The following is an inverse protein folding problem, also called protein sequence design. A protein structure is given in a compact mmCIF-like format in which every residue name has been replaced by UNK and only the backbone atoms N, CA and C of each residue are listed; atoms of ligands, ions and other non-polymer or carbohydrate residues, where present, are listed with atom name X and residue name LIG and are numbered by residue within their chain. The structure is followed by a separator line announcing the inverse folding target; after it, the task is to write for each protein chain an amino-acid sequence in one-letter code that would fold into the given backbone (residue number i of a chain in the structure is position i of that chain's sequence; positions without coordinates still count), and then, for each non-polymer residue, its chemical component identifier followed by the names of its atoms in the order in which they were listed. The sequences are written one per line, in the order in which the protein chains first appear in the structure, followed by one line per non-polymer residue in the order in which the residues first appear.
data_IF_319385421300
#
_entry.id   IF_319385421300
#
_cell.length_a   1.000
_cell.length_b   1.000
_cell.length_c   1.000
_cell.angle_alpha   90.00
_cell.angle_beta   90.00
_cell.angle_gamma   90.00
#
_symmetry.space_group_name_H-M   'P 1'
#
loop_
_entity.id
_entity.type
_entity.pdbx_description
1 polymer ?
#
# COMPACT_ATOMS: atom_id res chain seq x y z
N UNK A 1 -25.11 -10.15 12.29
CA UNK A 1 -24.16 -9.00 11.37
C UNK A 1 -25.15 -8.15 10.59
N UNK A 2 -24.95 -7.49 10.77
CA UNK A 2 -25.40 -6.20 9.42
C UNK A 2 -24.59 -6.10 8.25
N UNK A 3 -25.14 -5.79 7.35
CA UNK A 3 -24.80 -6.37 5.63
C UNK A 3 -23.53 -5.09 5.98
N UNK A 4 -23.76 -4.04 6.71
CA UNK A 4 -22.87 -2.94 6.74
C UNK A 4 -21.35 -3.41 7.12
N UNK A 5 -21.99 -4.10 8.51
CA UNK A 5 -20.69 -4.32 9.60
C UNK A 5 -19.62 -5.84 8.63
N UNK A 6 -20.05 -6.23 7.72
CA UNK A 6 -18.97 -6.66 6.81
C UNK A 6 -19.03 -6.12 5.90
N UNK A 7 -19.67 -5.43 4.98
CA UNK A 7 -18.46 -4.90 4.26
C UNK A 7 -17.42 -3.66 5.31
N UNK A 8 -18.04 -2.80 5.75
CA UNK A 8 -16.51 -2.56 6.63
C UNK A 8 -15.51 -2.90 6.78
N UNK A 9 -15.76 -4.55 7.04
CA UNK A 9 -14.45 -5.54 8.08
C UNK A 9 -14.00 -5.74 6.46
N UNK A 10 -14.04 -6.20 5.82
CA UNK A 10 -13.88 -6.29 4.31
C UNK A 10 -12.85 -5.34 3.46
N UNK A 11 -13.47 -4.24 4.02
CA UNK A 11 -12.71 -2.79 3.85
C UNK A 11 -11.59 -2.57 4.25
N UNK A 12 -11.78 -3.05 5.32
CA UNK A 12 -10.27 -2.72 6.35
C UNK A 12 -9.43 -4.05 5.91
N UNK A 13 -9.79 -4.76 6.09
CA UNK A 13 -8.60 -6.26 5.43
C UNK A 13 -8.13 -6.37 4.11
N UNK A 14 -9.13 -5.23 3.06
CA UNK A 14 -8.34 -4.81 1.89
C UNK A 14 -7.31 -3.69 1.96
N UNK A 15 -7.56 -2.23 2.85
CA UNK A 15 -6.93 -1.87 2.95
C UNK A 15 -5.55 -1.82 3.61
N UNK A 16 -5.08 -2.93 4.63
CA UNK A 16 -4.73 -3.24 5.31
C UNK A 16 -3.49 -4.04 4.05
N UNK A 17 -4.42 -5.12 3.19
CA UNK A 17 -3.46 -5.88 2.19
C UNK A 17 -2.71 -4.93 1.34
N UNK A 18 -3.30 -3.86 1.13
CA UNK A 18 -3.25 -2.64 0.26
C UNK A 18 -1.82 -1.86 0.67
N UNK A 19 -2.10 -1.64 2.27
CA UNK A 19 -1.08 -0.85 2.73
C UNK A 19 0.08 -2.15 2.68
N UNK A 20 -0.04 -3.05 3.16
CA UNK A 20 1.49 -4.02 2.91
C UNK A 20 1.68 -4.24 1.82
N UNK A 21 0.69 -4.80 1.09
CA UNK A 21 1.33 -4.22 -0.76
C UNK A 21 2.24 -3.14 -1.13
N UNK A 22 2.05 -1.96 -1.02
CA UNK A 22 2.55 -0.84 -1.07
C UNK A 22 4.44 -0.13 -0.64
N UNK A 23 3.95 -0.76 0.73
CA UNK A 23 5.55 -1.00 2.14
C UNK A 23 6.32 -1.79 1.20
N UNK A 24 5.83 -2.85 1.02
CA UNK A 24 6.87 -3.89 0.77
C UNK A 24 7.44 -4.28 -0.72
N UNK A 25 5.80 -4.30 -1.65
CA UNK A 25 6.50 -4.32 -3.33
C UNK A 25 7.01 -2.91 -3.78
N UNK A 26 6.39 -1.69 -3.37
CA UNK A 26 6.61 -0.20 -3.83
C UNK A 26 8.24 0.19 -3.85
N UNK A 27 9.02 0.02 -3.13
CA UNK A 27 10.28 0.02 -3.16
C UNK A 27 11.25 -1.02 -3.67
N UNK A 28 10.83 -2.06 -4.14
CA UNK A 28 11.88 -3.47 -4.74
C UNK A 28 10.84 -4.09 -5.57
N UNK A 29 10.11 -4.34 -5.85
CA UNK A 29 9.05 -5.32 -6.75
C UNK A 29 8.68 -4.59 -7.84
N UNK A 30 8.26 -3.50 -7.60
CA UNK A 30 7.52 -2.46 -8.25
C UNK A 30 8.41 -1.26 -9.30
N UNK A 31 9.64 -1.45 -8.33
CA UNK A 31 11.04 -0.96 -8.82
C UNK A 31 11.51 -1.75 -10.29
N UNK A 32 11.43 -2.84 -9.74
CA UNK A 32 12.25 -3.87 -10.45
C UNK A 32 11.45 -3.99 -11.53
N UNK A 33 10.15 -4.25 -11.56
CA UNK A 33 9.24 -4.31 -12.96
C UNK A 33 9.09 -2.83 -13.49
N UNK A 34 9.33 -1.91 -13.07
CA UNK A 34 9.46 -0.47 -13.98
C UNK A 34 10.94 -0.29 -14.91
N UNK A 35 11.62 -1.23 -13.87
CA UNK A 35 13.23 -0.90 -14.87
C UNK A 35 12.95 -1.79 -15.94
N UNK A 36 12.77 -3.00 -15.65
CA UNK A 36 12.31 -3.83 -16.38
C UNK A 36 11.57 -3.50 -18.06
N UNK A 37 10.71 -2.92 -17.95
CA UNK A 37 9.73 -2.36 -19.01
C UNK A 37 10.49 -1.14 -19.32
N UNK A 38 11.81 -0.61 -19.32
CA UNK A 38 12.28 0.48 -19.69
C UNK A 38 12.52 1.63 -18.73
N UNK A 39 11.72 2.20 -17.84
CA UNK A 39 11.82 3.45 -17.42
C UNK A 39 12.96 3.48 -16.56
N UNK A 40 13.34 4.70 -16.70
CA UNK A 40 14.95 4.89 -16.28
C UNK A 40 14.69 4.55 -14.43
N UNK A 41 15.92 4.59 -14.03
CA UNK A 41 16.08 4.73 -12.80
C UNK A 41 15.53 4.80 -11.39
N UNK A 42 15.98 6.68 -11.95
CA UNK A 42 15.42 7.64 -11.35
C UNK A 42 14.23 7.38 -10.69
N UNK A 43 12.82 7.48 -12.04
CA UNK A 43 11.49 7.69 -12.07
C UNK A 43 11.47 6.27 -11.26
N UNK A 44 11.82 5.38 -11.61
CA UNK A 44 11.36 4.02 -11.34
C UNK A 44 11.31 3.81 -9.32
N UNK A 45 12.78 4.73 -9.29
CA UNK A 45 12.97 4.44 -8.02
C UNK A 45 12.18 5.62 -7.12
N UNK A 46 11.84 7.12 -7.68
CA UNK A 46 10.90 7.77 -6.77
C UNK A 46 9.99 7.14 -6.72
N UNK A 47 8.76 6.38 -7.96
CA UNK A 47 7.81 6.20 -7.77
C UNK A 47 7.44 4.88 -7.05
N UNK A 48 9.19 3.90 -6.70
CA UNK A 48 8.66 2.82 -5.55
C UNK A 48 8.30 3.58 -4.00
N UNK A 49 9.60 4.68 -3.86
CA UNK A 49 9.45 5.10 -2.68
C UNK A 49 7.75 5.99 -2.50
N UNK A 50 7.48 6.92 -3.52
CA UNK A 50 6.02 7.46 -3.29
C UNK A 50 5.11 6.14 -3.26
N UNK A 51 5.02 4.78 -3.60
CA UNK A 51 4.60 3.69 -3.29
C UNK A 51 4.45 3.36 -1.88
N UNK A 52 5.61 4.11 -1.41
CA UNK A 52 6.11 3.38 -0.05
C UNK A 52 5.09 4.09 0.97
N UNK A 53 5.65 5.62 0.75
CA UNK A 53 4.69 7.19 0.98
C UNK A 53 3.35 6.43 1.60
N UNK A 54 2.88 6.35 0.60
CA UNK A 54 1.35 5.74 -0.01
C UNK A 54 0.89 5.17 1.31
N UNK A 55 1.35 4.06 1.16
CA UNK A 55 1.16 2.36 1.97
C UNK A 55 1.72 2.94 3.46
N UNK A 56 2.74 3.56 4.03
CA UNK A 56 2.75 4.31 5.19
C UNK A 56 1.52 5.16 5.78
N UNK A 57 1.07 6.03 4.91
CA UNK A 57 -0.40 7.20 4.98
C UNK A 57 -1.21 6.10 4.78
N UNK A 58 -1.41 5.17 4.97
CA UNK A 58 -2.98 4.31 4.87
C UNK A 58 -2.20 3.56 6.14
N UNK A 59 -1.32 3.09 6.68
CA UNK A 59 -1.37 2.31 7.61
C UNK A 59 -1.51 3.35 8.76
N UNK A 60 -0.93 4.87 8.72
CA UNK A 60 -1.44 5.60 9.86
C UNK A 60 -2.67 5.77 9.85
N UNK A 61 -3.31 6.06 9.07
CA UNK A 61 -4.78 5.93 9.04
C UNK A 61 -5.27 5.04 9.45
N UNK A 62 -5.47 4.14 9.47
CA UNK A 62 -5.50 2.83 9.99
C UNK A 62 -5.42 2.34 11.56
N UNK A 63 -4.06 2.84 11.94
CA UNK A 63 -3.35 2.86 13.47
C UNK A 63 -4.72 4.16 14.21
N UNK A 64 -4.47 5.18 13.36
CA UNK A 64 -5.13 7.00 14.15
C UNK A 64 -6.92 5.83 14.41
N UNK A 65 -7.36 5.15 13.25
CA UNK A 65 -8.79 4.91 13.37
C UNK A 65 -9.14 3.58 14.45
N UNK A 66 -7.78 2.99 14.80
CA UNK A 66 -7.94 2.07 16.19
C UNK A 66 -8.04 0.66 15.08
N UNK A 67 -7.60 0.30 13.79
CA UNK A 67 -8.21 -0.70 13.17
C UNK A 67 -7.06 -2.00 13.64
N UNK A 68 -5.77 -1.57 13.92
CA UNK A 68 -4.63 -2.17 13.96
C UNK A 68 -3.84 -1.58 14.86
N UNK A 69 -3.26 -2.31 15.89
CA UNK A 69 -2.84 -2.16 17.39
C UNK A 69 -1.21 -1.67 17.02
#
# INVERSE_FOLDING_TARGET
MSKREIKTRVWKAFLILLAAFLIFAGPTYIVYLTQKIGVSYIYSVTFGIALLFLGLVITYKLVKAGEIS
#
